data_IF_023440882627
#
_entry.id   IF_023440882627
#
_cell.length_a   1.000
_cell.length_b   1.000
_cell.length_c   1.000
_cell.angle_alpha   90.00
_cell.angle_beta   90.00
_cell.angle_gamma   90.00
#
_symmetry.space_group_name_H-M   'P 1'
#
loop_
_entity.id
_entity.type
_entity.pdbx_description
1 polymer ?
#
# COMPACT_ATOMS: atom_id res chain seq x y z
N UNK A 1 -32.89 -42.44 19.61
CA UNK A 1 -31.56 -41.03 20.10
C UNK A 1 -31.39 -40.20 18.92
N UNK A 2 -32.01 -38.81 20.10
CA UNK A 2 -31.67 -37.89 18.80
C UNK A 2 -30.14 -37.75 18.64
N UNK A 3 -29.25 -37.63 17.37
CA UNK A 3 -27.70 -37.35 17.38
C UNK A 3 -27.84 -36.11 17.50
N UNK A 4 -27.01 -35.76 18.67
CA UNK A 4 -26.20 -34.24 18.57
C UNK A 4 -25.40 -33.74 17.97
N UNK A 5 -25.94 -33.11 17.12
CA UNK A 5 -24.63 -32.04 16.15
C UNK A 5 -23.99 -31.19 16.91
N UNK A 6 -22.33 -31.44 16.64
CA UNK A 6 -21.42 -30.52 17.10
C UNK A 6 -20.92 -29.79 16.69
N UNK A 7 -20.71 -28.46 16.66
CA UNK A 7 -20.23 -27.58 15.64
C UNK A 7 -18.79 -27.59 16.14
N UNK A 8 -18.40 -27.83 14.41
CA UNK A 8 -16.95 -28.09 14.31
C UNK A 8 -16.30 -26.48 13.84
N UNK A 9 -15.88 -26.05 14.75
CA UNK A 9 -15.45 -24.49 14.48
C UNK A 9 -14.85 -24.36 12.70
N UNK A 10 -13.67 -25.42 12.08
CA UNK A 10 -13.91 -25.22 10.85
C UNK A 10 -14.62 -25.55 9.85
N UNK A 11 -15.82 -25.76 10.34
CA UNK A 11 -16.68 -25.94 9.22
C UNK A 11 -17.87 -24.64 9.41
N UNK A 12 -17.32 -23.43 10.21
CA UNK A 12 -18.34 -22.72 10.31
C UNK A 12 -18.09 -21.81 9.24
N UNK A 13 -19.29 -20.82 8.55
CA UNK A 13 -18.42 -20.14 7.50
C UNK A 13 -18.00 -18.64 7.79
N UNK A 14 -16.77 -18.25 7.10
CA UNK A 14 -15.46 -17.39 7.72
C UNK A 14 -14.56 -18.08 8.37
N UNK A 15 -14.62 -19.31 9.03
CA UNK A 15 -13.58 -19.40 9.87
C UNK A 15 -12.14 -19.51 9.38
N UNK A 16 -11.53 -19.15 10.35
CA UNK A 16 -10.01 -19.16 9.78
C UNK A 16 -8.87 -18.96 11.20
N UNK A 17 -8.06 -19.55 10.86
CA UNK A 17 -7.19 -19.86 12.45
C UNK A 17 -6.00 -20.59 12.15
N UNK A 18 -5.07 -19.93 12.75
CA UNK A 18 -3.79 -19.88 11.81
C UNK A 18 -2.21 -20.11 13.07
N UNK A 19 -1.36 -21.54 13.47
CA UNK A 19 -0.37 -21.14 14.25
C UNK A 19 0.89 -19.91 14.11
N UNK A 20 0.52 -18.95 13.91
CA UNK A 20 1.18 -17.59 13.48
C UNK A 20 0.85 -16.90 12.30
N UNK A 21 1.68 -16.21 11.46
CA UNK A 21 1.21 -15.53 10.23
C UNK A 21 2.24 -16.12 9.06
N UNK A 22 1.63 -15.92 8.19
CA UNK A 22 2.46 -15.86 6.62
C UNK A 22 3.65 -15.13 6.87
N UNK A 23 4.99 -15.23 7.06
CA UNK A 23 6.26 -15.20 6.17
C UNK A 23 7.00 -15.00 5.14
N UNK A 24 7.65 -14.06 5.03
CA UNK A 24 8.76 -14.16 4.23
C UNK A 24 10.26 -14.97 4.32
N UNK A 25 10.13 -16.43 3.90
CA UNK A 25 11.40 -17.08 4.27
C UNK A 25 12.98 -16.85 3.76
N UNK A 26 12.68 -16.01 2.84
CA UNK A 26 14.05 -15.86 0.99
C UNK A 26 13.22 -15.06 0.07
N UNK A 27 14.39 -14.78 -0.75
CA UNK A 27 13.61 -13.66 -1.59
C UNK A 27 12.60 -14.10 -2.45
N UNK A 28 12.11 -15.23 -2.60
CA UNK A 28 10.79 -16.06 -3.65
C UNK A 28 10.51 -16.92 -2.54
N UNK A 29 10.64 -17.38 -1.31
CA UNK A 29 10.09 -18.10 -0.31
C UNK A 29 9.59 -17.59 0.35
N UNK A 30 8.20 -18.40 1.09
CA UNK A 30 6.87 -18.18 2.25
C UNK A 30 7.44 -19.54 3.14
N UNK A 31 7.48 -19.46 4.61
CA UNK A 31 6.91 -19.79 5.52
C UNK A 31 5.57 -19.82 5.86
N UNK A 32 4.83 -20.52 5.93
CA UNK A 32 3.00 -21.09 5.50
C UNK A 32 2.98 -22.30 7.24
N UNK A 33 2.48 -21.10 8.58
CA UNK A 33 2.30 -22.07 9.35
C UNK A 33 0.75 -22.53 9.28
N UNK A 34 0.65 -23.84 10.44
CA UNK A 34 -0.60 -25.15 9.59
C UNK A 34 -1.81 -24.03 10.39
N UNK A 35 -2.88 -24.61 10.30
CA UNK A 35 -4.22 -23.58 10.37
C UNK A 35 -5.27 -24.34 10.11
N UNK A 36 -6.58 -23.70 10.05
CA UNK A 36 -7.70 -24.71 10.16
C UNK A 36 -8.76 -23.85 9.68
N UNK A 37 -9.41 -24.09 8.62
CA UNK A 37 -10.12 -23.28 8.14
C UNK A 37 -11.29 -23.49 6.92
N UNK A 38 -12.19 -22.45 7.00
CA UNK A 38 -13.21 -22.82 6.13
C UNK A 38 -12.80 -22.23 4.31
N UNK A 39 -13.47 -23.13 3.46
CA UNK A 39 -13.37 -23.41 2.52
C UNK A 39 -14.81 -23.59 1.30
N UNK A 40 -15.42 -22.60 0.71
CA UNK A 40 -16.78 -23.07 0.49
C UNK A 40 -18.22 -22.72 1.28
N UNK A 41 -17.45 -22.04 2.46
CA UNK A 41 -19.03 -21.88 3.52
C UNK A 41 -19.63 -23.08 4.11
N UNK A 42 -20.66 -23.25 4.50
CA UNK A 42 -20.54 -23.92 6.28
C UNK A 42 -20.66 -25.68 5.62
N UNK A 43 -19.98 -26.22 6.29
CA UNK A 43 -20.09 -27.54 6.53
C UNK A 43 -18.50 -28.36 5.84
N UNK A 44 -17.70 -27.21 5.70
CA UNK A 44 -16.50 -26.91 4.25
C UNK A 44 -15.34 -26.75 5.22
N UNK A 45 -14.85 -27.45 6.61
CA UNK A 45 -13.80 -26.91 7.13
C UNK A 45 -12.47 -27.89 6.65
N UNK A 46 -11.14 -27.39 6.76
CA UNK A 46 -9.98 -28.04 6.11
C UNK A 46 -9.10 -27.78 6.98
N UNK A 47 -7.79 -28.30 7.53
CA UNK A 47 -6.35 -28.30 7.67
C UNK A 47 -5.67 -27.52 6.49
N UNK A 48 -5.27 -26.40 6.74
CA UNK A 48 -3.86 -26.55 6.04
C UNK A 48 -2.69 -27.08 6.92
N UNK A 49 -1.80 -27.76 6.48
CA UNK A 49 -0.53 -28.21 6.51
C UNK A 49 0.54 -26.67 6.63
N UNK A 50 1.10 -26.83 7.48
CA UNK A 50 2.53 -25.85 7.70
C UNK A 50 3.31 -26.46 6.19
N UNK A 51 3.66 -25.19 5.76
CA UNK A 51 4.48 -25.55 4.15
C UNK A 51 5.93 -24.60 4.59
N UNK A 52 7.27 -24.83 4.65
CA UNK A 52 8.48 -24.35 5.14
C UNK A 52 9.56 -24.07 3.83
N UNK A 53 9.72 -23.10 3.64
CA UNK A 53 10.52 -22.27 2.12
C UNK A 53 9.64 -22.91 1.15
N UNK A 54 8.29 -22.44 1.14
CA UNK A 54 7.11 -22.38 -0.13
C UNK A 54 7.23 -21.95 -1.12
N UNK A 55 7.31 -22.34 -2.30
CA UNK A 55 8.26 -21.80 -3.42
C UNK A 55 6.50 -21.65 -4.05
N UNK A 56 6.19 -19.83 -4.42
CA UNK A 56 4.68 -19.83 -5.27
C UNK A 56 4.81 -19.88 -6.78
N UNK A 57 6.09 -19.92 -7.15
CA UNK A 57 6.04 -19.97 -8.73
C UNK A 57 6.49 -21.39 -9.27
N UNK A 58 6.22 -22.74 -8.07
CA UNK A 58 6.97 -23.61 -8.85
C UNK A 58 5.39 -24.28 -9.40
N UNK A 59 5.34 -25.27 -10.86
CA UNK A 59 4.16 -25.52 -11.19
C UNK A 59 2.90 -26.11 -10.38
N UNK A 60 3.54 -27.18 -9.10
CA UNK A 60 2.48 -27.66 -8.14
C UNK A 60 1.96 -26.45 -7.35
N UNK A 61 2.23 -25.05 -7.57
CA UNK A 61 2.14 -24.23 -6.35
C UNK A 61 1.47 -22.93 -6.97
N UNK A 62 0.93 -22.96 -7.85
CA UNK A 62 0.46 -21.67 -8.76
C UNK A 62 -0.80 -22.19 -10.00
N UNK A 63 -1.44 -21.19 -10.50
CA UNK A 63 -2.57 -21.38 -11.66
C UNK A 63 -2.22 -21.33 -13.12
N UNK A 64 -1.08 -21.52 -13.25
CA UNK A 64 -0.73 -20.37 -14.55
C UNK A 64 -0.04 -19.25 -14.36
N UNK A 65 -0.51 -18.46 -13.73
CA UNK A 65 -0.73 -16.99 -13.90
C UNK A 65 0.58 -16.87 -13.19
N UNK A 66 1.44 -17.43 -12.74
CA UNK A 66 2.66 -16.69 -11.97
C UNK A 66 3.86 -18.17 -12.34
N UNK A 67 4.18 -17.76 -13.51
CA UNK A 67 5.18 -18.46 -13.95
C UNK A 67 6.97 -17.97 -13.69
N UNK A 68 6.79 -16.63 -13.11
CA UNK A 68 7.96 -16.14 -12.61
C UNK A 68 7.80 -15.03 -11.83
N UNK A 69 8.28 -14.15 -10.79
CA UNK A 69 8.07 -13.31 -9.87
C UNK A 69 8.66 -11.45 -11.09
N UNK A 70 8.40 -10.91 -11.07
CA UNK A 70 8.26 -9.61 -11.60
C UNK A 70 8.22 -8.71 -10.50
N UNK A 71 9.52 -7.60 -10.64
CA UNK A 71 9.06 -6.47 -9.75
C UNK A 71 8.25 -5.42 -9.93
N UNK A 72 7.39 -5.27 -8.89
CA UNK A 72 5.66 -4.48 -8.77
C UNK A 72 4.88 -6.01 -9.07
N UNK A 73 4.87 -7.10 -8.81
CA UNK A 73 3.90 -8.10 -8.79
C UNK A 73 3.07 -7.96 -7.49
N UNK A 74 2.14 -8.12 -7.18
CA UNK A 74 1.06 -8.25 -6.28
C UNK A 74 0.48 -9.61 -6.52
N UNK A 75 0.74 -10.87 -6.00
CA UNK A 75 0.67 -12.12 -5.44
C UNK A 75 -0.31 -12.77 -4.31
N UNK A 76 -1.57 -13.00 -4.53
CA UNK A 76 -2.11 -13.81 -3.55
C UNK A 76 -2.24 -15.04 -3.46
N UNK A 77 -2.18 -15.48 -2.33
CA UNK A 77 -2.60 -17.13 -1.65
C UNK A 77 -3.58 -17.36 -1.46
N UNK A 78 -4.04 -18.57 -1.98
CA UNK A 78 -5.30 -19.14 -2.17
C UNK A 78 -5.32 -20.63 -1.43
N UNK A 79 -6.17 -20.67 -0.59
CA UNK A 79 -6.02 -22.00 0.50
C UNK A 79 -6.96 -23.03 -0.99
N UNK A 80 -7.06 -23.97 -1.64
CA UNK A 80 -8.03 -24.78 -2.24
C UNK A 80 -8.43 -26.31 -1.76
N UNK A 81 -9.45 -26.53 -1.53
CA UNK A 81 -10.21 -27.94 -1.46
C UNK A 81 -9.43 -29.14 -2.12
N UNK A 82 -9.25 -30.13 -0.55
CA UNK A 82 -8.33 -31.04 -1.09
C UNK A 82 -9.21 -32.21 -0.29
N UNK A 83 -9.10 -33.78 -0.84
CA UNK A 83 -10.02 -34.70 -0.88
C UNK A 83 -10.07 -35.24 0.19
N UNK A 84 -9.08 -34.96 1.07
CA UNK A 84 -8.71 -36.03 2.62
C UNK A 84 -9.25 -34.75 3.00
N UNK A 85 -9.55 -34.22 3.68
CA UNK A 85 -9.91 -32.52 4.27
C UNK A 85 -8.78 -31.79 4.81
N UNK A 86 -7.64 -31.73 4.15
CA UNK A 86 -6.63 -31.09 3.95
C UNK A 86 -6.68 -29.97 2.62
N UNK A 87 -6.15 -29.15 3.13
CA UNK A 87 -5.92 -27.51 2.06
C UNK A 87 -4.79 -28.07 1.36
N UNK A 88 -4.66 -27.82 0.17
CA UNK A 88 -3.82 -27.08 -0.79
C UNK A 88 -3.92 -25.65 -0.85
N UNK A 89 -2.33 -25.10 -1.45
CA UNK A 89 -2.42 -23.64 -1.75
C UNK A 89 -1.74 -23.31 -2.79
N UNK A 90 -2.07 -22.63 -3.19
CA UNK A 90 -1.90 -22.40 -5.06
C UNK A 90 -1.96 -20.56 -4.73
N UNK A 91 -0.50 -19.91 -5.30
CA UNK A 91 -0.35 -18.51 -5.70
C UNK A 91 -0.88 -18.47 -6.75
N UNK A 92 -1.57 -16.93 -7.31
CA UNK A 92 -1.86 -16.81 -8.38
C UNK A 92 -2.35 -14.94 -8.29
N UNK A 93 -1.71 -14.21 -9.37
CA UNK A 93 -2.47 -13.13 -9.56
C UNK A 93 -3.55 -12.19 -9.79
N UNK A 94 -4.51 -13.36 -9.88
CA UNK A 94 -5.46 -13.05 -10.17
C UNK A 94 -6.24 -12.89 -8.77
N UNK A 95 -6.70 -11.41 -8.49
CA UNK A 95 -6.89 -11.02 -7.11
C UNK A 95 -8.80 -12.17 -6.43
N UNK A 96 -9.32 -12.14 -7.42
CA UNK A 96 -10.81 -12.66 -7.55
C UNK A 96 -10.79 -13.94 -6.96
N UNK A 97 -10.14 -15.16 -7.75
CA UNK A 97 -9.89 -16.49 -7.80
C UNK A 97 -8.97 -17.39 -8.21
N UNK A 98 -7.90 -18.36 -8.33
CA UNK A 98 -7.12 -18.89 -8.71
C UNK A 98 -7.75 -19.61 -10.03
N UNK A 99 -6.99 -19.61 -11.22
CA UNK A 99 -7.28 -20.40 -12.70
C UNK A 99 -7.63 -21.51 -11.91
N UNK A 100 -8.45 -22.76 -12.35
CA UNK A 100 -8.76 -23.90 -12.15
C UNK A 100 -9.88 -23.87 -11.12
N UNK A 101 -9.90 -22.88 -10.16
CA UNK A 101 -11.25 -23.13 -9.18
C UNK A 101 -12.20 -22.03 -9.11
N UNK A 102 -13.26 -22.22 -8.36
CA UNK A 102 -14.23 -21.63 -7.88
C UNK A 102 -14.07 -20.80 -6.97
N UNK A 103 -15.06 -19.28 -6.22
CA UNK A 103 -15.27 -19.12 -5.07
C UNK A 103 -15.65 -20.01 -4.03
N UNK A 104 -15.86 -21.29 -4.28
CA UNK A 104 -16.77 -22.24 -3.56
C UNK A 104 -15.68 -23.24 -3.44
N UNK A 105 -14.33 -23.99 -4.43
CA UNK A 105 -13.82 -24.46 -3.98
C UNK A 105 -12.26 -23.78 -3.85
N UNK A 106 -12.10 -22.69 -3.11
CA UNK A 106 -10.77 -21.74 -3.10
C UNK A 106 -10.94 -20.33 -1.95
N UNK A 107 -10.41 -20.03 -1.32
CA UNK A 107 -10.02 -18.86 -0.22
C UNK A 107 -9.18 -18.25 -0.59
N UNK A 108 -9.59 -17.13 -1.04
CA UNK A 108 -7.61 -15.92 -0.39
C UNK A 108 -7.74 -16.15 0.63
N UNK A 109 -6.46 -16.66 1.21
CA UNK A 109 -6.05 -16.41 2.66
C UNK A 109 -4.93 -15.18 2.73
N UNK A 110 -4.47 -14.95 2.10
CA UNK A 110 -3.20 -14.09 1.98
C UNK A 110 -2.98 -13.54 0.83
N UNK A 111 -1.27 -12.93 0.75
CA UNK A 111 -0.41 -12.33 -0.22
C UNK A 111 0.53 -11.75 0.05
N UNK A 112 1.37 -11.18 -0.64
CA UNK A 112 2.54 -10.65 -0.22
C UNK A 112 2.83 -9.49 -2.21
N UNK A 113 3.39 -8.44 -1.72
CA UNK A 113 4.34 -7.55 -2.95
C UNK A 113 5.92 -7.97 -3.25
N UNK A 114 6.07 -8.39 -4.55
CA UNK A 114 7.57 -8.53 -5.22
C UNK A 114 8.22 -7.40 -5.49
N UNK A 115 9.16 -6.72 -4.61
CA UNK A 115 9.71 -5.59 -4.23
C UNK A 115 10.73 -4.84 -4.51
N UNK A 116 11.59 -3.79 -4.31
CA UNK A 116 12.47 -3.21 -3.45
C UNK A 116 12.43 -3.83 -2.41
N UNK A 117 13.59 -4.60 -2.17
CA UNK A 117 14.03 -4.43 -0.18
C UNK A 117 14.94 -3.18 0.36
N UNK A 118 14.85 -2.51 0.90
CA UNK A 118 15.99 -1.91 1.85
C UNK A 118 15.90 -2.47 3.12
N UNK A 119 17.05 -2.89 3.62
CA UNK A 119 16.90 -3.50 5.16
C UNK A 119 17.60 -1.54 5.90
N UNK A 120 17.28 -2.19 7.32
CA UNK A 120 17.62 -1.46 8.35
C UNK A 120 19.15 -0.83 8.43
N UNK A 121 19.60 -2.16 8.11
CA UNK A 121 20.96 -2.42 7.89
C UNK A 121 21.96 -1.22 6.77
N UNK A 122 21.01 -1.05 6.26
CA UNK A 122 21.44 -0.09 4.40
C UNK A 122 20.52 0.73 4.87
N UNK A 123 19.85 1.28 5.74
CA UNK A 123 19.25 2.59 5.97
C UNK A 123 19.76 3.63 5.39
N UNK A 124 20.75 4.11 5.83
CA UNK A 124 21.69 5.15 5.05
C UNK A 124 22.29 5.02 4.16
N UNK A 125 22.85 3.56 3.01
CA UNK A 125 24.14 3.53 2.13
C UNK A 125 23.30 3.78 1.08
N UNK A 126 23.94 4.79 0.60
CA UNK A 126 23.79 5.27 -0.93
C UNK A 126 23.91 4.78 -2.05
N UNK A 127 24.81 3.97 -2.02
CA UNK A 127 26.02 2.76 -2.89
C UNK A 127 24.95 1.49 -3.06
N UNK A 128 23.73 1.29 -2.39
CA UNK A 128 23.06 -0.19 -2.58
C UNK A 128 22.35 0.28 -3.87
N UNK A 129 22.54 -1.33 -4.03
CA UNK A 129 21.25 -2.10 -4.95
C UNK A 129 20.13 -2.98 -4.01
N UNK A 130 19.12 -2.57 -3.95
CA UNK A 130 18.49 -3.18 -3.12
C UNK A 130 17.98 -4.34 -3.82
N UNK A 131 17.92 -5.30 -3.52
CA UNK A 131 17.31 -6.50 -3.73
C UNK A 131 16.11 -6.56 -3.91
N UNK A 132 16.10 -6.80 -5.12
CA UNK A 132 14.55 -7.21 -5.32
C UNK A 132 13.76 -8.88 -5.16
N UNK A 133 12.88 -9.22 -4.54
CA UNK A 133 12.06 -10.20 -3.40
C UNK A 133 11.04 -9.91 -2.61
N UNK A 134 10.35 -11.07 -2.39
CA UNK A 134 8.87 -10.85 -1.51
C UNK A 134 9.82 -9.63 -0.88
N UNK A 135 8.94 -8.58 -0.38
CA UNK A 135 8.93 -7.64 0.49
C UNK A 135 8.32 -8.03 1.63
N UNK A 136 9.53 -8.38 2.91
CA UNK A 136 8.85 -9.36 3.81
C UNK A 136 8.42 -8.57 4.86
N UNK A 137 7.97 -7.46 4.72
CA UNK A 137 6.65 -6.29 5.86
C UNK A 137 5.44 -6.17 4.97
N UNK A 138 5.47 -6.66 3.51
CA UNK A 138 4.24 -6.62 2.91
C UNK A 138 2.93 -8.14 2.58
N UNK A 139 4.32 -9.03 3.29
CA UNK A 139 3.21 -10.43 3.65
C UNK A 139 2.16 -10.03 4.67
N UNK A 140 0.98 -10.69 3.92
CA UNK A 140 -0.19 -10.14 4.62
C UNK A 140 -0.98 -12.22 4.86
N UNK A 141 -1.95 -12.01 5.80
CA UNK A 141 -3.16 -12.90 5.78
C UNK A 141 -3.94 -12.63 5.92
N UNK A 142 -5.51 -13.69 6.45
CA UNK A 142 -6.46 -13.31 7.07
C UNK A 142 -6.51 -12.43 8.50
N UNK A 143 -5.44 -12.70 9.38
CA UNK A 143 -5.43 -12.47 10.49
C UNK A 143 -3.74 -11.15 11.12
N UNK A 144 -2.92 -11.15 10.01
CA UNK A 144 -2.24 -10.45 9.75
C UNK A 144 -2.62 -9.80 8.74
N UNK A 145 -2.81 -7.98 9.01
CA UNK A 145 -3.39 -7.35 7.19
C UNK A 145 -3.46 -5.88 7.75
N UNK A 146 -3.86 -5.51 7.09
CA UNK A 146 -4.67 -3.76 6.84
C UNK A 146 -5.92 -4.02 7.15
N UNK A 147 -6.43 -3.44 7.58
CA UNK A 147 -8.00 -3.17 7.65
C UNK A 147 -8.81 -2.71 6.21
N UNK A 148 -7.92 -2.62 5.36
CA UNK A 148 -8.87 -2.01 3.80
C UNK A 148 -7.94 -3.37 2.87
N UNK A 149 -8.26 -2.84 1.46
CA UNK A 149 -7.24 -3.91 0.66
C UNK A 149 -5.77 -4.13 1.03
N UNK A 150 -4.90 -4.73 1.32
CA UNK A 150 -3.67 -5.13 1.89
C UNK A 150 -2.74 -4.85 0.22
N UNK A 151 -2.88 -5.26 -0.88
CA UNK A 151 -2.93 -5.10 -2.18
C UNK A 151 -1.65 -3.89 -2.38
N UNK A 152 -0.43 -3.86 -2.35
CA UNK A 152 0.43 -3.02 -2.27
C UNK A 152 0.48 -1.99 -1.22
N UNK A 153 0.38 -2.54 -0.30
CA UNK A 153 1.08 -2.28 1.20
C UNK A 153 2.40 -3.04 1.87
N UNK A 154 2.43 -1.90 3.05
CA UNK A 154 3.91 -2.64 3.85
C UNK A 154 3.16 -2.19 5.44
N UNK A 155 3.58 -2.94 6.24
CA UNK A 155 3.56 -3.01 7.46
C UNK A 155 4.30 -2.38 8.26
N UNK A 156 4.48 -0.90 8.55
CA UNK A 156 5.44 0.00 9.39
C UNK A 156 5.46 -0.20 10.74
N UNK A 157 4.22 -0.46 11.14
CA UNK A 157 4.46 -0.76 12.92
C UNK A 157 3.83 -1.90 12.86
N UNK A 158 4.25 -2.74 13.55
CA UNK A 158 3.68 -4.13 13.96
C UNK A 158 2.13 -4.25 14.50
N UNK A 159 1.38 -4.40 13.86
CA UNK A 159 0.42 -4.75 14.28
C UNK A 159 -0.67 -3.41 14.77
N UNK A 160 -0.35 -2.26 13.95
CA UNK A 160 -0.79 -0.89 14.17
C UNK A 160 -1.03 -0.06 12.81
N UNK A 161 -0.23 -0.17 11.89
CA UNK A 161 0.02 0.70 10.56
C UNK A 161 0.48 0.39 9.90
N UNK A 162 0.04 -0.16 8.73
CA UNK A 162 0.49 -0.27 7.45
C UNK A 162 -0.04 1.04 6.43
N UNK A 163 1.10 1.21 5.57
CA UNK A 163 0.84 2.47 4.41
C UNK A 163 1.61 2.15 2.99
N UNK A 164 0.81 2.32 1.88
CA UNK A 164 0.88 2.11 0.19
C UNK A 164 2.34 2.52 0.14
N UNK A 165 3.05 1.30 -0.41
CA UNK A 165 4.14 1.22 -1.09
C UNK A 165 4.74 2.23 -1.60
N UNK A 166 3.62 2.46 -2.85
CA UNK A 166 3.79 3.43 -4.00
C UNK A 166 3.00 4.84 -3.42
N UNK A 167 3.16 5.88 -4.39
CA UNK A 167 2.02 7.06 -4.35
C UNK A 167 0.73 6.33 -5.53
N UNK A 168 -0.27 6.87 -4.76
CA UNK A 168 -1.42 6.47 -5.31
C UNK A 168 -1.13 6.45 -7.03
N UNK A 169 -1.68 5.89 -7.51
CA UNK A 169 -2.41 5.45 -8.97
C UNK A 169 -4.31 5.63 -9.22
N UNK A 170 -4.29 5.94 -10.15
CA UNK A 170 -5.86 5.75 -10.42
C UNK A 170 -6.21 4.29 -10.54
N UNK A 171 -7.24 4.14 -9.84
CA UNK A 171 -7.56 2.70 -10.04
C UNK A 171 -9.37 3.03 -10.51
N UNK A 172 -9.91 1.69 -10.24
CA UNK A 172 -11.39 1.25 -11.26
C UNK A 172 -12.63 3.04 -10.36
N UNK A 173 -13.58 2.54 -11.35
CA UNK A 173 -14.33 3.61 -11.11
C UNK A 173 -14.27 5.25 -12.09
N UNK A 174 -15.12 6.14 -11.79
CA UNK A 174 -15.05 7.35 -11.90
C UNK A 174 -14.76 8.45 -10.88
N UNK A 175 -14.49 9.35 -10.91
CA UNK A 175 -14.77 10.28 -9.72
C UNK A 175 -16.20 10.48 -9.80
N UNK A 176 -16.72 10.69 -8.27
CA UNK A 176 -15.89 10.62 -7.10
C UNK A 176 -15.72 9.79 -6.20
N UNK A 177 -16.14 8.46 -7.14
CA UNK A 177 -16.28 6.97 -6.36
C UNK A 177 -15.12 5.95 -7.04
N UNK A 178 -13.95 6.80 -7.65
CA UNK A 178 -12.71 6.09 -8.30
C UNK A 178 -11.98 5.71 -7.32
N UNK A 179 -11.47 4.85 -6.72
CA UNK A 179 -10.47 3.67 -5.53
C UNK A 179 -9.09 3.76 -6.32
N UNK A 180 -8.27 4.45 -5.50
CA UNK A 180 -6.89 4.87 -5.69
C UNK A 180 -5.86 3.92 -5.57
N UNK A 181 -5.31 3.30 -6.05
CA UNK A 181 -4.05 2.43 -6.15
C UNK A 181 -3.09 2.20 -5.88
N UNK A 182 -2.13 1.74 -4.72
CA UNK A 182 -0.76 1.58 -4.88
C UNK A 182 -0.11 0.53 -5.42
N UNK A 183 1.11 0.94 -6.92
CA UNK A 183 1.51 0.28 -7.81
C UNK A 183 2.67 0.53 -8.45
N UNK A 184 3.65 -0.40 -8.75
CA UNK A 184 4.25 0.15 -9.39
C UNK A 184 4.39 0.37 -11.09
N UNK A 185 5.43 1.23 -11.29
CA UNK A 185 5.66 1.73 -12.55
C UNK A 185 4.32 2.30 -13.00
N UNK A 186 3.19 2.82 -12.35
CA UNK A 186 2.35 3.45 -12.66
C UNK A 186 2.78 5.06 -12.71
N UNK A 187 1.72 6.15 -13.55
CA UNK A 187 2.24 7.48 -13.27
C UNK A 187 0.89 7.85 -12.01
N UNK A 188 1.24 8.60 -10.72
CA UNK A 188 1.06 8.80 -9.51
C UNK A 188 -0.39 9.79 -10.25
N UNK A 189 -1.23 10.47 -9.24
CA UNK A 189 -2.18 10.88 -9.19
C UNK A 189 -1.82 12.34 -8.31
N UNK A 190 -1.80 13.16 -8.84
CA UNK A 190 -1.20 14.53 -8.29
C UNK A 190 -2.30 15.78 -7.87
N UNK A 191 -2.07 16.59 -7.74
CA UNK A 191 -3.06 17.57 -7.24
C UNK A 191 -2.91 18.57 -8.48
N UNK A 192 -3.26 18.06 -9.69
CA UNK A 192 -3.41 18.85 -11.20
C UNK A 192 -4.76 19.50 -11.50
N UNK A 193 -5.92 18.30 -11.31
CA UNK A 193 -7.26 18.63 -11.18
C UNK A 193 -7.77 18.42 -10.12
N UNK A 194 -7.01 17.72 -9.70
CA UNK A 194 -7.37 17.35 -7.79
C UNK A 194 -6.88 18.34 -7.04
N UNK A 195 -7.50 18.73 -6.17
CA UNK A 195 -6.86 19.43 -5.02
C UNK A 195 -6.85 19.03 -3.67
N UNK A 196 -5.98 19.26 -2.52
CA UNK A 196 -6.27 18.41 -1.17
C UNK A 196 -7.37 18.13 -0.84
N UNK A 197 -8.17 19.02 -0.69
CA UNK A 197 -10.21 18.39 -0.65
C UNK A 197 -10.26 17.29 -1.45
N UNK A 198 -10.04 16.99 -2.48
CA UNK A 198 -10.41 15.91 -3.20
C UNK A 198 -9.72 14.52 -2.96
N UNK A 199 -8.37 14.15 -2.25
CA UNK A 199 -7.68 13.13 -1.72
C UNK A 199 -8.54 12.10 -0.96
N UNK A 200 -8.93 12.89 0.33
CA UNK A 200 -9.97 12.58 1.66
C UNK A 200 -11.31 11.63 0.71
N UNK A 201 -11.44 12.06 -0.22
CA UNK A 201 -12.45 11.29 -0.75
C UNK A 201 -11.59 9.67 -1.38
N UNK A 202 -10.78 10.25 -2.15
CA UNK A 202 -10.19 9.26 -2.73
C UNK A 202 -9.74 8.28 -1.87
N UNK A 203 -9.15 8.56 -0.52
CA UNK A 203 -8.58 7.40 0.27
C UNK A 203 -9.43 7.00 1.21
N UNK A 204 -10.75 7.50 1.30
CA UNK A 204 -11.89 6.88 1.93
C UNK A 204 -12.35 5.78 0.91
N UNK A 205 -12.19 5.93 -0.41
CA UNK A 205 -12.94 5.22 -1.34
C UNK A 205 -12.12 3.79 -1.32
N UNK A 206 -10.66 3.76 -0.92
CA UNK A 206 -9.99 2.79 -0.67
C UNK A 206 -9.99 2.26 0.77
N UNK A 207 -10.74 2.95 1.39
CA UNK A 207 -10.52 2.85 3.15
C UNK A 207 -9.63 2.75 3.73
N UNK A 208 -8.72 3.96 3.55
CA UNK A 208 -7.64 4.42 4.26
C UNK A 208 -7.81 6.00 4.72
N UNK A 209 -6.72 6.42 4.84
CA UNK A 209 -6.44 7.96 5.50
C UNK A 209 -5.10 8.60 4.66
N UNK A 210 -5.01 9.55 4.64
CA UNK A 210 -3.81 10.39 4.79
C UNK A 210 -3.12 10.27 5.88
N UNK A 211 -1.46 9.99 5.89
CA UNK A 211 -0.85 10.13 6.73
C UNK A 211 -0.72 11.29 7.58
N UNK A 212 -0.37 11.19 8.90
CA UNK A 212 0.17 12.03 9.92
C UNK A 212 1.64 12.79 9.21
N UNK A 213 2.05 13.57 9.99
CA UNK A 213 3.52 13.74 9.72
C UNK A 213 4.15 12.86 10.69
N UNK A 214 3.96 11.99 11.71
CA UNK A 214 4.69 11.63 12.41
C UNK A 214 4.48 10.41 11.85
N UNK A 215 3.49 9.70 10.96
CA UNK A 215 3.66 8.48 10.53
C UNK A 215 4.58 8.59 8.56
N UNK A 216 4.38 9.95 8.37
CA UNK A 216 5.69 10.54 7.12
C UNK A 216 7.28 9.95 7.62
N UNK A 217 7.10 10.29 9.13
CA UNK A 217 8.85 10.59 9.51
C UNK A 217 9.29 9.11 9.60
N UNK A 218 7.84 8.30 10.09
CA UNK A 218 7.95 6.88 10.17
C UNK A 218 8.57 5.94 9.16
N UNK A 219 6.99 5.96 8.18
CA UNK A 219 7.58 5.48 7.13
C UNK A 219 8.82 5.85 6.04
N UNK A 220 9.13 6.91 6.07
CA UNK A 220 10.24 7.50 4.98
C UNK A 220 11.51 7.63 5.71
N UNK A 221 11.78 7.32 7.01
CA UNK A 221 12.99 6.91 7.30
C UNK A 221 14.26 5.64 7.33
N UNK A 222 15.23 6.21 6.42
CA UNK A 222 16.06 5.19 5.09
C UNK A 222 16.09 5.68 4.08
N UNK A 223 14.76 6.71 3.24
CA UNK A 223 14.69 7.35 2.04
C UNK A 223 16.07 8.03 2.27
N UNK A 224 16.51 7.92 0.62
CA UNK A 224 17.99 8.44 0.64
C UNK A 224 17.48 10.09 0.68
N UNK A 225 18.54 10.93 0.51
CA UNK A 225 18.32 12.50 0.68
C UNK A 225 18.24 12.53 -1.27
N UNK A 226 17.94 13.52 -1.76
CA UNK A 226 17.86 13.86 -3.41
C UNK A 226 19.07 14.30 -3.99
N UNK A 227 19.16 14.34 -4.75
CA UNK A 227 20.75 15.23 -5.41
C UNK A 227 19.91 16.27 -6.14
N UNK A 228 20.80 17.29 -6.57
CA UNK A 228 20.16 18.63 -7.43
C UNK A 228 20.75 18.28 -8.62
N UNK A 229 21.68 17.37 -9.61
CA UNK A 229 22.39 17.16 -10.43
C UNK A 229 21.51 15.99 -11.34
N UNK A 230 21.16 15.03 -10.59
CA UNK A 230 20.51 13.40 -11.00
C UNK A 230 19.79 13.21 -10.11
N UNK A 231 19.10 11.83 -10.79
CA UNK A 231 18.23 11.24 -9.72
C UNK A 231 18.95 9.60 -9.55
N UNK A 232 19.79 9.56 -8.80
CA UNK A 232 20.49 8.16 -8.92
C UNK A 232 19.50 7.76 -7.17
N UNK A 233 19.43 9.04 -6.02
CA UNK A 233 18.73 8.63 -5.36
C UNK A 233 17.26 8.65 -4.95
N UNK A 234 16.71 9.55 -5.53
CA UNK A 234 15.18 10.17 -5.79
C UNK A 234 15.29 10.68 -6.95
N UNK A 235 13.94 10.37 -7.50
CA UNK A 235 13.57 11.65 -8.66
C UNK A 235 13.52 12.89 -8.04
N UNK A 236 14.49 13.51 -8.22
CA UNK A 236 14.58 14.93 -7.07
C UNK A 236 15.35 15.75 -7.96
N UNK A 237 16.13 15.80 -9.27
CA UNK A 237 17.11 16.89 -9.88
C UNK A 237 16.07 18.16 -9.82
N UNK A 238 16.75 19.24 -10.45
CA UNK A 238 16.47 20.30 -10.08
C UNK A 238 15.79 20.94 -11.48
N UNK A 239 16.43 19.98 -12.63
CA UNK A 239 16.32 19.98 -14.21
C UNK A 239 15.12 19.14 -14.57
N UNK A 240 13.85 18.32 -13.70
CA UNK A 240 13.17 18.17 -13.43
C UNK A 240 11.80 18.52 -14.25
N UNK A 241 11.07 18.38 -15.30
CA UNK A 241 10.15 19.48 -15.19
C UNK A 241 8.85 18.98 -14.48
N UNK A 242 8.26 17.48 -14.04
CA UNK A 242 7.16 16.92 -13.67
C UNK A 242 7.60 15.63 -12.79
N UNK A 243 6.70 14.70 -12.70
CA UNK A 243 6.74 13.64 -11.51
C UNK A 243 7.27 12.32 -12.93
N UNK A 244 7.60 11.38 -12.42
CA UNK A 244 7.79 9.94 -13.17
C UNK A 244 6.63 9.16 -12.45
N UNK A 245 7.14 7.82 -13.50
CA UNK A 245 6.55 6.51 -13.04
C UNK A 245 6.42 6.10 -11.30
N UNK A 246 5.88 5.75 -10.68
CA UNK A 246 6.26 5.14 -9.29
C UNK A 246 7.53 3.71 -8.92
N UNK A 247 8.05 4.12 -8.39
CA UNK A 247 9.49 3.55 -8.15
C UNK A 247 10.43 3.36 -9.54
N UNK A 248 10.36 4.20 -10.39
CA UNK A 248 11.10 4.97 -11.09
C UNK A 248 12.40 4.31 -10.66
N UNK A 249 13.22 5.52 -9.81
CA UNK A 249 14.31 5.31 -9.18
C UNK A 249 14.87 3.78 -8.24
N UNK A 250 15.62 3.08 -8.51
CA UNK A 250 15.83 1.86 -7.66
C UNK A 250 16.36 2.19 -6.05
N UNK A 251 16.78 3.31 -5.86
CA UNK A 251 17.47 3.45 -4.21
C UNK A 251 16.15 4.17 -4.07
N UNK A 252 15.46 4.97 -4.56
CA UNK A 252 14.19 5.38 -3.94
C UNK A 252 13.04 4.79 -2.88
N UNK A 253 13.76 3.77 -1.87
CA UNK A 253 13.27 2.75 -0.97
C UNK A 253 13.29 2.97 0.58
N UNK A 254 12.40 3.32 1.37
CA UNK A 254 12.72 3.02 2.58
C UNK A 254 13.00 2.15 3.37
N UNK A 255 13.48 2.06 4.72
CA UNK A 255 14.01 1.11 5.15
C UNK A 255 12.68 0.36 5.91
N UNK A 256 11.45 0.57 5.67
CA UNK A 256 10.32 0.22 5.82
C UNK A 256 9.65 -0.45 4.46
N UNK A 257 10.49 -0.12 3.38
CA UNK A 257 10.24 -0.52 2.26
C UNK A 257 9.10 0.43 1.31
N UNK A 258 9.01 1.44 1.90
CA UNK A 258 8.12 2.19 1.11
C UNK A 258 8.49 2.71 0.58
N UNK A 259 8.34 3.09 -1.04
CA UNK A 259 8.71 3.88 -2.29
C UNK A 259 8.58 5.06 -2.73
N UNK A 260 9.33 6.06 -3.20
CA UNK A 260 9.37 7.26 -3.89
C UNK A 260 9.11 8.35 -2.01
N UNK A 261 9.47 7.76 -0.85
CA UNK A 261 9.24 8.39 0.30
C UNK A 261 10.18 9.83 0.11
N UNK A 262 10.88 10.26 -1.06
CA UNK A 262 11.91 11.17 -0.99
C UNK A 262 11.53 11.22 -2.53
N UNK A 263 11.73 12.54 -3.32
CA UNK A 263 11.42 12.82 -4.62
C UNK A 263 9.79 12.53 -5.29
N UNK A 264 9.92 12.40 -6.46
CA UNK A 264 8.51 12.14 -7.35
C UNK A 264 7.63 13.23 -7.20
N UNK A 265 6.89 12.80 -6.14
CA UNK A 265 5.98 14.21 -5.80
C UNK A 265 5.70 14.47 -4.25
N UNK A 266 5.22 15.31 -3.59
CA UNK A 266 5.15 15.49 -2.25
C UNK A 266 3.94 14.77 -1.71
N UNK A 267 4.05 14.07 -0.73
CA UNK A 267 2.72 13.56 0.13
C UNK A 267 1.92 14.23 0.53
N UNK A 268 0.84 14.55 0.33
CA UNK A 268 -0.26 15.36 1.27
C UNK A 268 -0.34 14.50 2.25
N UNK A 269 0.07 15.25 3.74
CA UNK A 269 -0.41 14.71 5.23
C UNK A 269 -1.40 15.22 5.79
N UNK A 270 -2.11 15.00 6.10
CA UNK A 270 -3.76 14.95 7.32
C UNK A 270 -2.86 16.24 8.37
N UNK A 271 -2.16 17.04 8.74
CA UNK A 271 -1.93 17.95 9.61
C UNK A 271 -2.11 19.43 9.02
N UNK A 272 -2.97 19.80 9.22
CA UNK A 272 -3.24 21.31 9.17
C UNK A 272 -3.53 22.24 10.31
N UNK A 273 -3.21 23.41 9.90
CA UNK A 273 -2.87 24.67 10.47
C UNK A 273 -3.23 26.17 10.01
N UNK A 274 -3.18 27.66 10.67
CA UNK A 274 -3.46 28.91 10.25
C UNK A 274 -2.27 29.48 10.34
N UNK A 275 -1.64 30.05 9.75
CA UNK A 275 -0.59 30.62 10.39
C UNK A 275 -1.02 32.82 10.61
N UNK A 276 -1.88 32.78 11.04
CA UNK A 276 -2.91 33.68 11.43
C UNK A 276 -2.82 34.68 10.53
N UNK A 277 -3.26 35.95 10.96
CA UNK A 277 -3.53 37.33 10.27
C UNK A 277 -4.86 37.60 10.46
N UNK A 278 -5.13 38.13 9.36
CA UNK A 278 -7.12 38.36 9.47
C UNK A 278 -7.62 37.25 8.69
N UNK A 279 -8.54 37.33 9.62
CA UNK A 279 -9.61 36.01 9.58
C UNK A 279 -10.83 36.67 8.64
N UNK A 280 -11.38 35.68 7.94
CA UNK A 280 -12.58 35.75 7.16
C UNK A 280 -13.45 34.23 6.52
N UNK A 281 -14.23 34.59 6.65
CA UNK A 281 -15.24 33.37 5.66
C UNK A 281 -14.54 33.74 3.82
N UNK A 282 -14.21 32.66 3.34
CA UNK A 282 -13.81 32.54 2.07
C UNK A 282 -14.43 30.94 1.49
N UNK A 283 -14.79 31.39 -0.01
CA UNK A 283 -15.58 30.29 -0.92
C UNK A 283 -14.03 29.99 -1.64
N UNK A 284 -13.50 30.86 -1.88
CA UNK A 284 -12.05 30.66 -3.20
C UNK A 284 -11.04 28.78 -2.58
N UNK A 285 -10.98 29.04 -1.48
CA UNK A 285 -9.87 28.06 -0.97
C UNK A 285 -10.97 26.76 -0.81
N UNK A 286 -12.13 26.23 -0.91
CA UNK A 286 -12.76 25.12 -0.65
C UNK A 286 -13.55 25.12 -2.01
N UNK A 287 -13.80 26.07 -2.75
CA UNK A 287 -14.37 25.25 -3.95
C UNK A 287 -13.48 25.51 -4.68
N UNK A 288 -12.59 24.25 -5.11
CA UNK A 288 -11.43 24.02 -5.76
C UNK A 288 -11.38 22.50 -5.99
N UNK A 289 -10.34 22.08 -6.87
CA UNK A 289 -10.30 20.96 -7.45
C UNK A 289 -11.72 20.53 -8.41
N UNK A 290 -11.49 18.87 -8.50
CA UNK A 290 -12.72 18.75 -9.15
C UNK A 290 -14.10 19.32 -9.29
N UNK A 291 -14.41 19.33 -8.03
CA UNK A 291 -15.86 20.07 -7.99
C UNK A 291 -16.08 21.50 -8.10
N UNK A 292 -15.04 22.28 -8.46
CA UNK A 292 -14.64 23.48 -7.72
C UNK A 292 -15.52 24.43 -8.33
N UNK A 293 -16.76 24.17 -8.94
CA UNK A 293 -17.74 24.85 -9.87
C UNK A 293 -18.98 25.06 -8.68
N UNK A 294 -18.77 23.71 -7.83
CA UNK A 294 -20.46 23.40 -6.61
C UNK A 294 -20.01 24.15 -5.50
N UNK A 295 -20.69 25.39 -4.98
CA UNK A 295 -20.86 25.64 -3.50
C UNK A 295 -20.77 24.45 -2.59
N UNK A 296 -20.00 24.38 -1.62
CA UNK A 296 -19.75 23.54 -0.61
C UNK A 296 -19.77 23.82 0.74
N UNK A 297 -19.96 25.65 0.64
CA UNK A 297 -19.29 26.39 2.38
C UNK A 297 -18.68 26.64 2.10
N UNK A 298 -18.03 27.50 3.62
CA UNK A 298 -17.02 28.41 4.09
C UNK A 298 -15.76 27.78 4.29
N UNK A 299 -14.70 28.41 4.60
CA UNK A 299 -14.02 28.44 5.54
C UNK A 299 -13.54 29.38 6.23
N UNK A 300 -13.69 29.79 7.60
CA UNK A 300 -12.94 30.75 8.55
C UNK A 300 -11.31 30.61 8.65
N UNK A 301 -11.01 31.39 7.70
CA UNK A 301 -9.45 31.44 7.86
C UNK A 301 -8.52 32.55 7.79
N UNK A 302 -7.39 32.40 8.00
CA UNK A 302 -6.46 34.14 7.64
C UNK A 302 -5.72 33.53 6.61
N UNK A 303 -4.63 32.37 6.91
CA UNK A 303 -3.78 32.06 6.15
C UNK A 303 -3.89 30.44 6.45
N UNK A 304 -4.66 29.14 6.16
CA UNK A 304 -4.85 28.10 6.04
C UNK A 304 -3.83 27.31 5.65
N UNK A 305 -3.24 26.31 5.78
CA UNK A 305 -2.03 25.62 5.69
C UNK A 305 -1.99 23.94 5.55
N UNK A 306 -1.47 23.41 4.59
CA UNK A 306 -1.33 21.84 5.10
C UNK A 306 0.27 21.47 5.59
N UNK A 307 0.73 20.49 5.98
CA UNK A 307 1.89 19.67 5.72
C UNK A 307 2.07 18.64 4.32
N UNK A 308 3.56 18.91 3.83
CA UNK A 308 3.65 17.45 3.11
C UNK A 308 4.74 17.08 3.15
N UNK A 309 5.18 15.92 2.73
CA UNK A 309 6.38 15.64 3.17
C UNK A 309 6.92 14.95 1.79
N UNK A 310 8.21 14.80 1.86
CA UNK A 310 9.67 14.25 0.70
C UNK A 310 9.73 14.97 0.25
N UNK A 311 9.41 15.83 -0.31
CA UNK A 311 9.92 16.77 -1.79
C UNK A 311 9.47 16.04 -3.04
N UNK A 312 9.30 16.95 -3.56
CA UNK A 312 8.94 16.96 -5.18
C UNK A 312 10.34 16.57 -6.12
N UNK A 313 9.84 16.29 -7.55
CA UNK A 313 10.66 16.17 -8.79
C UNK A 313 12.15 17.20 -9.06
N UNK A 314 11.88 18.04 -8.55
CA UNK A 314 11.76 19.29 -8.47
C UNK A 314 13.03 19.98 -7.57
N UNK A 315 12.77 19.53 -6.56
CA UNK A 315 13.63 20.18 -5.22
C UNK A 315 14.76 19.38 -4.76
N UNK A 316 15.76 19.06 -5.58
CA UNK A 316 16.73 18.29 -5.60
C UNK A 316 17.47 17.51 -4.25
N UNK A 317 17.97 18.64 -3.74
CA UNK A 317 18.91 17.89 -2.51
C UNK A 317 18.02 17.99 -1.20
N UNK A 318 17.24 18.85 -1.41
CA UNK A 318 16.35 19.26 -0.61
C UNK A 318 14.95 17.93 -0.28
N UNK A 319 14.73 17.01 -0.97
CA UNK A 319 14.40 16.00 -0.88
C UNK A 319 14.91 14.84 0.14
N UNK A 320 13.70 14.29 0.79
CA UNK A 320 14.13 13.12 1.55
C UNK A 320 13.32 12.42 3.33
N UNK A 321 13.68 11.47 3.68
CA UNK A 321 12.93 11.78 5.03
C UNK A 321 12.12 12.43 5.85
N UNK A 322 13.04 13.54 5.88
CA UNK A 322 12.85 14.47 6.84
C UNK A 322 12.35 15.74 6.35
N UNK A 323 12.48 15.49 4.59
CA UNK A 323 11.62 17.12 3.98
C UNK A 323 10.44 16.92 4.33
N UNK A 324 10.01 18.58 5.48
CA UNK A 324 8.32 18.59 6.07
C UNK A 324 8.60 20.09 4.82
N UNK A 325 7.35 20.36 4.16
CA UNK A 325 6.97 21.66 3.95
C UNK A 325 5.30 22.08 4.62
N UNK A 326 5.81 23.04 5.86
CA UNK A 326 4.42 23.28 6.10
C UNK A 326 3.35 24.64 5.79
N UNK A 327 4.06 25.11 4.50
CA UNK A 327 3.57 25.91 3.62
C UNK A 327 2.48 25.72 2.45
N UNK A 328 2.44 24.64 2.21
CA UNK A 328 1.67 23.95 1.18
C UNK A 328 -0.26 24.78 1.21
N UNK A 329 -0.42 24.90 0.24
CA UNK A 329 -1.51 25.47 0.15
C UNK A 329 -3.06 24.52 -0.31
N UNK A 330 -3.83 24.05 0.89
CA UNK A 330 -4.62 22.81 0.26
C UNK A 330 -5.39 22.91 -0.86
N UNK A 331 -5.81 23.76 -1.58
CA UNK A 331 -6.59 24.87 -2.36
C UNK A 331 -5.92 24.85 -4.12
N UNK A 332 -4.01 24.56 -3.75
CA UNK A 332 -3.74 24.66 -5.01
C UNK A 332 -3.73 23.30 -5.72
N UNK A 333 -3.87 23.58 -7.15
CA UNK A 333 -3.36 22.26 -8.19
C UNK A 333 -2.34 22.71 -8.73
N UNK A 334 -1.27 22.50 -8.29
CA UNK A 334 0.71 22.66 -8.89
C UNK A 334 0.57 21.49 -9.71
N UNK A 335 0.04 20.17 -9.36
CA UNK A 335 0.57 18.86 -10.02
C UNK A 335 2.01 18.28 -9.46
N UNK A 336 2.09 19.13 -8.09
CA UNK A 336 3.72 19.05 -7.62
C UNK A 336 3.32 17.79 -6.21
N UNK A 337 2.10 17.93 -5.72
CA UNK A 337 1.87 17.06 -4.63
C UNK A 337 0.87 15.63 -4.80
N UNK A 338 0.89 14.12 -4.97
CA UNK A 338 0.71 13.25 -4.51
C UNK A 338 -0.11 13.09 -3.39
N UNK A 339 -0.44 11.62 -3.13
CA UNK A 339 -0.48 10.99 -1.82
C UNK A 339 -0.40 10.00 -1.78
N UNK A 340 -0.20 8.97 -1.06
CA UNK A 340 -0.41 7.46 -0.55
C UNK A 340 -1.48 7.34 0.94
N UNK A 341 -2.15 6.12 0.62
CA UNK A 341 -2.61 5.53 2.24
C UNK A 341 -2.00 4.92 3.39
N UNK A 342 -2.44 5.70 4.24
CA UNK A 342 -2.17 4.63 5.84
C UNK A 342 -3.72 3.89 5.90
N UNK A 343 -3.71 2.99 6.80
CA UNK A 343 -4.69 2.30 7.81
C UNK A 343 -4.10 1.56 8.92
N UNK A 344 -4.84 0.70 9.86
CA UNK A 344 -4.71 0.56 10.82
C UNK A 344 -4.81 -0.91 10.76
N UNK A 345 -3.40 -2.11 11.25
CA UNK A 345 -3.79 -3.13 11.56
C UNK A 345 -4.96 -3.55 12.02
N UNK A 346 -5.24 -4.73 11.03
CA UNK A 346 -6.75 -5.75 11.82
C UNK A 346 -6.27 -6.52 13.14
#
# INVERSE_FOLDING_TARGET
>A
MVQKTYAIPAMGAGHFEMMGSIVASGAMRLDVPEGVLNIGGNGKGYVLPPLVDWDPTAVANQDGSLDSLTLGDDVYLYAVQGADGRAGLVASTNITVPGGYTSETSRKIGGFHYGRVRTIAQRYDTAITPATQIVPNSVWDLSHRPTCDPTGMVEVVPGRLWVDIYLNSEGSGTWPENIPVSRFGVQPIKDDIYSRSDFHLLVRNAGKRLPTVEEFLTYAEGAPQGNDGNNDLAWSATGNSGPTTTGAVAKAVSMFNVVDAAGNLWDWLDNHHDLGGTYNWTTSVVNVGKDSSIPRGQVYHAAWRCFVGGGNFGNGVRCGARCLYSHAHPWSASGSNGFRGACDAL
#
